data_IF_024711897538
#
_entry.id   IF_024711897538
#
_cell.length_a   1.000
_cell.length_b   1.000
_cell.length_c   1.000
_cell.angle_alpha   90.00
_cell.angle_beta   90.00
_cell.angle_gamma   90.00
#
_symmetry.space_group_name_H-M   'P 1'
#
loop_
_entity.id
_entity.type
_entity.pdbx_description
1 polymer ?
#
# COMPACT_ATOMS: atom_id res chain seq x y z
N UNK A 1 -4.60 -6.02 -14.81
CA UNK A 1 -3.33 -5.53 -14.71
C UNK A 1 -2.33 -6.91 -13.89
N UNK A 2 -1.12 -7.03 -14.19
CA UNK A 2 -0.58 -7.80 -13.90
C UNK A 2 0.84 -7.28 -13.23
N UNK A 3 1.19 -7.41 -11.93
CA UNK A 3 2.75 -7.33 -11.37
C UNK A 3 3.81 -7.77 -11.22
N UNK A 4 4.00 -7.87 -12.46
CA UNK A 4 5.32 -8.93 -13.27
C UNK A 4 6.83 -8.58 -12.54
N UNK A 5 7.13 -6.90 -12.47
CA UNK A 5 8.68 -6.72 -11.99
C UNK A 5 8.11 -5.54 -11.27
N UNK A 6 9.32 -5.37 -10.10
CA UNK A 6 8.86 -4.53 -9.22
C UNK A 6 9.23 -2.72 -9.61
N UNK A 7 9.62 -2.78 -11.22
CA UNK A 7 8.97 -1.76 -11.67
C UNK A 7 7.89 -1.32 -11.90
N UNK A 8 6.76 -2.01 -11.87
CA UNK A 8 5.22 -2.24 -11.96
C UNK A 8 4.90 -1.95 -10.60
N UNK A 9 5.49 -1.61 -9.71
CA UNK A 9 5.09 -1.46 -8.38
C UNK A 9 5.12 0.08 -8.48
N UNK A 10 6.76 0.34 -9.28
CA UNK A 10 6.93 1.63 -9.09
C UNK A 10 6.45 2.30 -9.88
N UNK A 11 5.78 2.20 -10.88
CA UNK A 11 4.58 2.38 -11.90
C UNK A 11 3.25 2.63 -10.95
N UNK A 12 2.86 1.87 -10.13
CA UNK A 12 1.80 1.85 -9.23
C UNK A 12 1.90 3.03 -8.19
N UNK A 13 3.04 3.27 -7.62
CA UNK A 13 3.34 4.36 -6.89
C UNK A 13 3.23 5.56 -7.16
N UNK A 14 3.91 5.79 -8.60
CA UNK A 14 3.98 7.03 -9.48
C UNK A 14 2.22 7.66 -9.59
N UNK A 15 1.19 6.44 -10.04
CA UNK A 15 -0.08 6.53 -10.38
C UNK A 15 -0.78 6.14 -8.91
N UNK A 16 -0.52 6.62 -7.76
CA UNK A 16 -1.05 6.02 -6.74
C UNK A 16 -2.71 6.50 -6.55
N UNK A 17 -2.53 7.93 -7.04
CA UNK A 17 -3.73 8.61 -6.61
C UNK A 17 -4.59 8.47 -7.48
N UNK A 18 -4.70 7.59 -8.58
CA UNK A 18 -5.54 6.56 -9.58
C UNK A 18 -6.18 5.72 -8.67
N UNK A 19 -5.51 4.42 -7.85
CA UNK A 19 -5.40 3.38 -7.13
C UNK A 19 -6.31 3.73 -5.62
N UNK A 20 -5.36 4.84 -5.09
CA UNK A 20 -5.94 5.06 -3.45
C UNK A 20 -7.32 6.17 -3.38
N UNK A 21 -7.43 6.41 -2.16
CA UNK A 21 -8.75 7.28 -1.69
C UNK A 21 -8.04 8.37 -1.46
N UNK A 22 -8.63 9.85 -1.81
CA UNK A 22 -8.25 10.34 -0.91
C UNK A 22 -8.80 10.83 0.58
N UNK A 23 -8.39 11.43 1.69
CA UNK A 23 -8.69 11.51 2.92
C UNK A 23 -8.17 12.84 3.22
N UNK A 24 -9.53 13.55 2.82
CA UNK A 24 -9.33 14.93 3.56
C UNK A 24 -9.06 15.42 4.85
N UNK A 25 -9.38 15.21 5.77
CA UNK A 25 -8.71 15.01 7.12
C UNK A 25 -7.19 15.26 7.44
N UNK A 26 -6.50 13.94 6.63
CA UNK A 26 -5.45 14.06 6.65
C UNK A 26 -4.38 14.33 5.30
N UNK A 27 -5.40 15.26 4.47
CA UNK A 27 -4.97 15.23 3.33
C UNK A 27 -3.34 14.49 2.61
N UNK A 28 -4.07 13.23 2.59
CA UNK A 28 -3.08 11.95 2.39
C UNK A 28 -4.22 11.11 1.31
N UNK A 29 -3.17 10.03 0.61
CA UNK A 29 -3.78 9.19 0.36
C UNK A 29 -3.79 7.93 1.08
N UNK A 30 -4.89 6.97 0.87
CA UNK A 30 -4.88 5.80 1.30
C UNK A 30 -5.19 4.42 0.64
N UNK A 31 -4.65 3.39 0.37
CA UNK A 31 -4.75 2.21 0.06
C UNK A 31 -4.63 1.26 0.74
N UNK A 32 -6.18 0.24 0.79
CA UNK A 32 -6.07 -0.66 2.23
C UNK A 32 -6.46 -1.85 1.33
N UNK A 33 -5.37 -3.09 1.91
CA UNK A 33 -5.31 -4.37 0.48
C UNK A 33 -5.08 -5.46 1.72
N UNK A 34 -5.15 -6.69 1.88
CA UNK A 34 -4.98 -7.89 2.21
C UNK A 34 -3.52 -8.17 3.15
N UNK A 35 -3.90 -8.47 4.21
CA UNK A 35 -2.33 -9.04 4.66
C UNK A 35 -2.56 -10.45 4.38
N UNK A 36 -2.35 -11.10 3.61
CA UNK A 36 -2.59 -12.60 2.69
C UNK A 36 -1.14 -13.41 4.15
N UNK A 37 -0.53 -12.99 4.50
CA UNK A 37 0.70 -13.21 5.61
C UNK A 37 0.22 -13.62 6.81
N UNK A 38 -0.45 -12.90 7.74
CA UNK A 38 -0.73 -12.46 8.95
C UNK A 38 -2.74 -12.63 8.95
N UNK A 39 -3.27 -12.85 8.13
CA UNK A 39 -4.74 -12.89 7.59
C UNK A 39 -5.25 -11.87 8.89
N UNK A 40 -5.08 -10.29 8.00
CA UNK A 40 -5.48 -9.11 8.11
C UNK A 40 -5.49 -8.22 6.84
N UNK A 41 -5.11 -6.87 7.22
CA UNK A 41 -5.26 -6.04 6.03
C UNK A 41 -4.13 -4.53 5.92
N UNK A 42 -3.44 -4.06 5.21
CA UNK A 42 -2.69 -3.56 5.00
C UNK A 42 -3.29 -1.57 4.62
N UNK A 43 -2.84 -0.60 5.23
CA UNK A 43 -3.29 0.18 5.20
C UNK A 43 -1.94 1.07 4.79
N UNK A 44 -1.70 1.28 3.13
CA UNK A 44 -0.22 1.98 2.84
C UNK A 44 -0.90 3.39 2.75
N UNK A 45 -0.07 4.77 3.30
CA UNK A 45 -0.74 5.95 2.95
C UNK A 45 0.59 6.55 2.51
N UNK A 46 0.23 7.58 1.67
CA UNK A 46 0.80 8.28 0.67
C UNK A 46 0.25 9.81 1.14
N UNK A 47 1.68 10.56 1.48
CA UNK A 47 1.74 11.97 2.00
C UNK A 47 2.14 12.62 1.12
N UNK A 48 1.73 13.94 0.81
CA UNK A 48 2.09 15.08 0.30
C UNK A 48 3.89 15.21 -0.41
N UNK A 49 4.51 14.90 0.45
CA UNK A 49 6.00 15.17 -0.03
C UNK A 49 6.83 13.29 -0.23
N UNK A 50 6.33 13.09 -1.07
CA UNK A 50 6.65 11.02 -1.33
C UNK A 50 6.70 10.19 -0.29
N UNK A 51 6.30 10.88 0.94
CA UNK A 51 6.36 9.79 1.88
C UNK A 51 5.32 8.73 1.71
N UNK A 52 5.83 7.55 2.43
CA UNK A 52 5.11 6.35 2.58
C UNK A 52 4.75 6.11 3.93
N UNK A 53 3.86 5.61 4.26
CA UNK A 53 3.49 4.73 5.64
C UNK A 53 2.84 3.56 5.43
N UNK A 54 3.00 2.42 6.27
CA UNK A 54 1.83 1.43 6.37
C UNK A 54 1.57 1.54 8.04
N UNK A 55 0.33 0.52 7.93
CA UNK A 55 -0.36 0.27 8.87
C UNK A 55 -0.68 -0.82 8.55
N UNK A 56 -0.39 -2.06 9.51
CA UNK A 56 -1.48 -3.42 9.91
C UNK A 56 -2.21 -3.43 10.58
N UNK A 57 -3.43 -4.01 10.12
CA UNK A 57 -4.56 -4.23 11.62
C UNK A 57 -4.96 -5.68 11.06
N UNK A 58 -4.76 -6.54 11.76
CA UNK A 58 -5.89 -7.66 11.53
C UNK A 58 -6.77 -8.22 12.66
N UNK A 59 -7.52 -9.20 12.66
CA UNK A 59 -8.28 -9.77 14.00
C UNK A 59 -7.35 -9.46 15.33
N UNK A 60 -6.62 -10.43 15.53
CA UNK A 60 -6.01 -10.37 16.20
C UNK A 60 -4.64 -9.49 16.44
N UNK A 61 -4.52 -8.61 15.80
CA UNK A 61 -2.93 -7.69 15.80
C UNK A 61 -3.42 -6.24 15.27
N UNK A 62 -3.12 -5.51 16.11
CA UNK A 62 -2.92 -3.85 15.59
C UNK A 62 -1.58 -3.72 15.67
N UNK A 63 -1.16 -3.56 14.53
CA UNK A 63 0.34 -2.21 14.78
C UNK A 63 0.11 -1.08 15.31
N UNK A 64 0.45 -0.88 16.25
CA UNK A 64 -0.14 0.08 17.30
C UNK A 64 0.74 1.83 16.83
N UNK A 65 1.68 1.17 15.87
CA UNK A 65 2.16 2.56 15.51
C UNK A 65 2.47 2.57 13.68
N UNK A 66 2.33 3.47 12.94
CA UNK A 66 2.36 3.39 11.40
C UNK A 66 4.25 3.50 11.23
N UNK A 67 4.32 2.31 10.08
CA UNK A 67 5.88 2.08 10.10
C UNK A 67 6.29 3.12 8.50
N UNK A 68 7.07 3.61 8.84
CA UNK A 68 7.27 5.01 7.52
C UNK A 68 8.26 4.33 6.93
N UNK A 69 8.43 4.26 5.33
CA UNK A 69 9.59 3.98 4.57
C UNK A 69 10.41 5.17 4.34
N UNK A 70 11.54 5.10 4.65
CA UNK A 70 12.65 6.43 4.53
C UNK A 70 12.90 6.58 3.21
N UNK A 71 12.85 5.37 1.96
CA UNK A 71 13.50 5.44 1.14
C UNK A 71 12.48 4.26 0.14
N UNK A 72 11.78 4.79 -1.31
CA UNK A 72 11.12 4.51 -2.17
C UNK A 72 11.22 2.71 -2.10
N UNK A 73 12.55 2.77 -2.18
CA UNK A 73 13.04 1.03 -2.35
C UNK A 73 12.73 0.41 -1.51
N UNK A 74 12.25 0.42 -0.38
CA UNK A 74 11.75 0.10 0.63
C UNK A 74 10.03 -0.12 0.35
N UNK A 75 9.72 0.56 0.31
CA UNK A 75 8.05 0.82 -0.26
C UNK A 75 7.74 -0.20 -1.34
N UNK A 76 8.68 -0.51 -2.14
CA UNK A 76 8.59 -1.15 -3.35
C UNK A 76 8.38 -2.81 -3.01
N UNK A 77 9.79 -3.17 -2.20
CA UNK A 77 9.94 -4.44 -1.85
C UNK A 77 9.00 -4.77 -1.19
N UNK A 78 8.56 -3.79 -0.04
CA UNK A 78 6.96 -4.14 0.31
C UNK A 78 6.12 -4.79 0.18
N UNK A 79 5.81 -3.80 -0.42
CA UNK A 79 4.77 -3.87 -1.99
C UNK A 79 4.82 -5.57 -2.71
N UNK A 80 6.28 -5.30 -3.16
CA UNK A 80 7.14 -6.46 -4.14
C UNK A 80 6.46 -7.78 -3.19
N UNK A 81 6.72 -8.16 -1.85
CA UNK A 81 6.25 -9.14 -0.83
C UNK A 81 4.70 -9.29 -0.82
N UNK A 82 4.49 -8.11 -0.82
CA UNK A 82 2.51 -8.33 -0.47
C UNK A 82 1.68 -7.79 -2.10
N UNK A 83 1.93 -8.05 -3.28
CA UNK A 83 1.94 -7.86 -5.23
C UNK A 83 0.85 -8.21 -4.89
N UNK A 84 0.14 -9.85 -4.39
CA UNK A 84 -0.80 -10.71 -4.95
C UNK A 84 -2.10 -9.77 -4.16
N UNK A 85 -1.89 -9.63 -3.22
CA UNK A 85 -3.23 -8.57 -2.22
C UNK A 85 -2.98 -7.07 -2.66
N UNK A 86 -2.14 -6.49 -3.09
CA UNK A 86 -1.69 -4.80 -3.92
C UNK A 86 -2.43 -5.46 -5.16
N UNK A 87 -2.23 -6.10 -6.03
CA UNK A 87 -3.02 -6.37 -7.32
C UNK A 87 -4.46 -6.60 -7.38
N UNK A 88 -5.20 -7.17 -6.12
CA UNK A 88 -6.43 -7.55 -6.10
C UNK A 88 -7.26 -6.06 -5.87
N UNK A 89 -6.12 -4.81 -5.16
CA UNK A 89 -6.63 -3.94 -4.36
C UNK A 89 -7.13 -2.62 -5.87
N UNK A 90 -5.62 -2.98 -6.90
CA UNK A 90 -5.54 -1.85 -7.78
C UNK A 90 -6.45 -2.58 -8.89
N UNK A 91 -6.98 -3.44 -8.80
CA UNK A 91 -7.46 -4.18 -10.20
C UNK A 91 -8.64 -5.00 -9.78
N UNK A 92 -9.75 -3.83 -9.16
CA UNK A 92 -11.31 -4.97 -8.91
C UNK A 92 -11.65 -5.31 -9.71
N UNK A 93 -11.52 -5.71 -11.12
CA UNK A 93 -12.54 -6.86 -12.16
C UNK A 93 -12.20 -7.99 -11.47
N UNK A 94 -13.22 -8.17 -10.61
CA UNK A 94 -14.17 -9.49 -11.19
C UNK A 94 -15.02 -9.71 -12.31
#
# INVERSE_FOLDING_TARGET
>A
MQIKKKDDIGLILDNFSSYAKWDPSGQKLYLVFADNKRGGQWTLMNYNDERFSVHGRGTDYLDEKEAFFEERNSVVSFLWNNRAALKAAVDPSE
#
